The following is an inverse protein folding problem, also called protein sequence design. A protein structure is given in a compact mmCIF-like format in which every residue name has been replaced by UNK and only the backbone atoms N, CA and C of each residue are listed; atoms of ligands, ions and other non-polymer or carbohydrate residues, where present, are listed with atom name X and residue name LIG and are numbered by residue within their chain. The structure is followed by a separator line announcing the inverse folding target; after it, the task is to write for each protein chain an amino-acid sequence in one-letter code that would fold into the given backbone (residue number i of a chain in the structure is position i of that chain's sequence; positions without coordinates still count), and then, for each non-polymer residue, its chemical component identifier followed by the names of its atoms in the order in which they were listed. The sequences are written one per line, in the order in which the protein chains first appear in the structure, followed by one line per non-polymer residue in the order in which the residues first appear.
data_IF_542491959979
#
_entry.id   IF_542491959979
#
_cell.length_a   1.000
_cell.length_b   1.000
_cell.length_c   1.000
_cell.angle_alpha   90.00
_cell.angle_beta   90.00
_cell.angle_gamma   90.00
#
_symmetry.space_group_name_H-M   'P 1'
#
loop_
_entity.id
_entity.type
_entity.pdbx_description
1 polymer ?
#
# COMPACT_ATOMS: atom_id res chain seq x y z
N UNK A 1 26.18 -16.59 38.72
CA UNK A 1 26.20 -15.95 37.46
C UNK A 1 24.95 -16.27 36.98
N UNK A 2 23.73 -15.38 36.83
CA UNK A 2 22.51 -15.55 36.80
C UNK A 2 22.44 -15.85 34.88
N UNK A 3 21.70 -17.21 35.23
CA UNK A 3 21.32 -17.51 33.36
C UNK A 3 20.00 -16.89 33.18
N UNK A 4 20.09 -15.82 32.33
CA UNK A 4 19.18 -15.22 31.78
C UNK A 4 18.03 -16.50 30.98
N UNK A 5 17.17 -16.71 31.68
CA UNK A 5 16.32 -17.66 31.18
C UNK A 5 15.21 -16.70 29.70
N UNK A 6 14.59 -18.44 28.95
CA UNK A 6 14.19 -17.28 27.86
C UNK A 6 13.08 -16.60 28.31
N UNK A 7 12.83 -15.64 27.42
CA UNK A 7 11.51 -14.61 27.98
C UNK A 7 10.77 -14.39 26.63
N UNK A 8 9.51 -14.78 27.08
CA UNK A 8 8.37 -14.66 25.70
C UNK A 8 8.98 -13.53 24.82
N UNK A 9 9.22 -12.42 25.60
CA UNK A 9 9.62 -11.03 25.11
C UNK A 9 10.87 -10.87 24.22
N UNK A 10 12.00 -11.73 24.73
CA UNK A 10 13.17 -11.87 23.81
C UNK A 10 12.61 -12.71 22.27
N UNK A 11 11.93 -13.99 22.78
CA UNK A 11 11.14 -14.13 21.31
C UNK A 11 10.77 -13.74 20.25
N UNK A 12 9.63 -12.84 21.43
CA UNK A 12 8.74 -12.12 19.83
C UNK A 12 9.67 -10.68 19.48
N UNK A 13 10.51 -10.65 19.74
CA UNK A 13 11.72 -9.84 19.33
C UNK A 13 12.13 -10.51 18.44
N UNK A 14 12.50 -11.60 17.90
CA UNK A 14 13.51 -12.27 17.27
C UNK A 14 12.53 -12.43 15.77
N UNK A 15 11.03 -12.90 16.64
CA UNK A 15 9.91 -13.03 15.51
C UNK A 15 9.59 -11.47 14.58
N UNK A 16 9.45 -11.02 15.18
CA UNK A 16 9.16 -9.66 14.88
C UNK A 16 9.91 -8.73 13.41
N UNK A 17 9.52 -8.78 12.11
CA UNK A 17 10.24 -8.31 11.66
C UNK A 17 10.29 -6.84 11.56
N UNK A 18 11.53 -5.95 11.31
CA UNK A 18 11.63 -4.97 11.42
C UNK A 18 10.31 -3.81 11.26
N UNK A 19 10.36 -2.71 12.31
CA UNK A 19 8.83 -1.78 11.99
C UNK A 19 9.10 -1.09 10.87
N UNK A 20 8.39 -0.96 10.05
CA UNK A 20 7.61 -0.46 8.86
C UNK A 20 8.57 0.85 8.61
N UNK A 21 9.36 1.19 8.00
CA UNK A 21 10.07 2.58 7.99
C UNK A 21 9.40 3.60 7.49
N UNK A 22 7.97 3.44 7.11
CA UNK A 22 6.97 4.16 6.19
C UNK A 22 6.42 4.89 7.07
N UNK A 23 6.29 6.10 7.03
CA UNK A 23 5.76 7.52 8.09
C UNK A 23 4.27 7.79 8.23
N UNK A 24 3.60 5.67 8.63
CA UNK A 24 2.21 5.54 8.82
C UNK A 24 1.17 6.62 9.27
N UNK A 25 1.74 7.23 10.05
CA UNK A 25 0.91 8.51 11.14
C UNK A 25 0.63 9.15 9.96
N UNK A 26 1.23 9.74 9.02
CA UNK A 26 0.57 10.78 7.99
C UNK A 26 -1.00 10.53 7.32
N UNK A 27 -0.89 8.69 7.34
CA UNK A 27 -2.18 8.30 6.47
C UNK A 27 -3.47 8.55 7.67
N UNK A 28 -3.29 8.89 9.00
CA UNK A 28 -4.60 8.86 9.94
C UNK A 28 -5.27 10.12 10.42
N UNK A 29 -5.16 11.13 9.93
CA UNK A 29 -4.72 12.77 9.72
C UNK A 29 -6.67 12.47 10.33
N UNK A 30 -6.96 13.59 11.66
CA UNK A 30 -7.90 13.67 11.88
C UNK A 30 -9.49 14.63 10.70
N UNK A 31 -8.94 14.83 9.89
CA UNK A 31 -9.72 15.83 8.64
C UNK A 31 -9.59 14.77 7.60
N UNK A 32 -9.02 13.39 7.55
CA UNK A 32 -9.17 12.44 6.05
C UNK A 32 -9.82 11.23 6.48
N UNK A 33 -11.14 10.97 5.78
CA UNK A 33 -12.26 10.22 5.81
C UNK A 33 -11.67 8.61 6.49
N UNK A 34 -12.27 7.93 7.40
CA UNK A 34 -12.16 6.44 7.47
C UNK A 34 -11.46 5.84 6.42
N UNK A 35 -12.55 6.08 5.58
CA UNK A 35 -12.32 4.88 4.27
C UNK A 35 -11.26 5.18 3.07
N UNK A 36 -10.91 6.35 3.48
CA UNK A 36 -9.47 6.94 2.67
C UNK A 36 -8.41 6.65 3.10
N UNK A 37 -8.16 6.51 4.57
CA UNK A 37 -7.22 5.90 5.19
C UNK A 37 -6.79 4.63 5.41
N UNK A 38 -7.88 4.08 5.26
CA UNK A 38 -8.03 2.80 5.48
C UNK A 38 -7.57 1.94 3.82
N UNK A 39 -8.00 3.15 2.85
CA UNK A 39 -7.29 2.02 1.57
C UNK A 39 -6.21 2.26 1.09
N UNK A 40 -5.79 4.06 1.49
CA UNK A 40 -4.27 4.48 2.00
C UNK A 40 -3.21 3.22 2.46
N UNK A 41 -3.65 3.03 3.69
CA UNK A 41 -2.94 1.69 4.60
C UNK A 41 -2.84 0.63 3.75
N UNK A 42 -4.01 0.28 3.22
CA UNK A 42 -4.02 -1.40 2.49
C UNK A 42 -3.10 -1.14 1.04
N UNK A 43 -3.64 -0.02 0.60
CA UNK A 43 -2.31 0.58 -0.44
C UNK A 43 -0.86 0.26 -0.39
N UNK A 44 -0.45 1.11 0.62
CA UNK A 44 0.89 0.95 1.45
C UNK A 44 1.76 -0.41 1.74
N UNK A 45 0.69 -1.25 2.00
CA UNK A 45 0.62 -2.45 2.51
C UNK A 45 1.22 -3.56 1.38
N UNK A 46 0.87 -3.17 -0.28
CA UNK A 46 0.35 -3.68 -0.87
C UNK A 46 -0.49 -4.78 -0.76
N UNK A 47 -1.44 -4.51 -0.12
CA UNK A 47 -2.43 -5.52 -0.14
C UNK A 47 -3.93 -5.66 -0.62
N UNK A 48 -4.41 -4.45 -1.81
CA UNK A 48 -4.93 -4.16 -2.36
C UNK A 48 -5.36 -5.41 -3.53
N UNK A 49 -6.95 -5.72 -3.82
CA UNK A 49 -6.79 -6.85 -4.48
C UNK A 49 -6.64 -6.44 -5.78
N UNK A 50 -5.55 -5.99 -6.38
CA UNK A 50 -5.04 -6.15 -7.88
C UNK A 50 -4.26 -7.66 -8.28
N UNK A 51 -5.22 -7.55 -9.92
CA UNK A 51 -4.47 -9.12 -10.20
C UNK A 51 -3.27 -9.39 -9.82
N UNK A 52 -2.10 -8.86 -9.25
CA UNK A 52 -0.87 -9.78 -9.15
C UNK A 52 -0.99 -10.20 -7.86
N UNK A 53 -1.32 -9.35 -6.79
CA UNK A 53 -2.20 -10.06 -5.46
C UNK A 53 -3.06 -11.23 -5.06
N UNK A 54 -4.19 -11.23 -6.58
CA UNK A 54 -5.10 -12.20 -6.50
C UNK A 54 -4.15 -13.38 -6.89
N UNK A 55 -3.28 -13.20 -7.67
CA UNK A 55 -2.58 -14.61 -8.55
C UNK A 55 -1.60 -14.34 -7.18
N UNK A 56 -1.05 -14.16 -6.42
CA UNK A 56 -0.44 -14.36 -4.85
C UNK A 56 -1.36 -15.56 -4.16
N UNK A 57 -2.95 -15.20 -4.83
CA UNK A 57 -3.32 -16.20 -3.67
C UNK A 57 -3.97 -17.35 -4.16
N UNK A 58 -2.93 -17.28 -5.18
CA UNK A 58 -3.47 -18.47 -5.90
C UNK A 58 -4.54 -18.89 -7.08
N UNK A 59 -5.19 -17.58 -7.51
CA UNK A 59 -6.59 -17.41 -8.07
C UNK A 59 -5.48 -17.00 -9.65
N UNK A 60 -6.05 -18.24 -10.88
CA UNK A 60 -5.64 -18.27 -12.04
C UNK A 60 -6.35 -17.28 -12.84
N UNK A 61 -5.57 -15.91 -13.33
CA UNK A 61 -6.39 -15.47 -14.14
C UNK A 61 -4.91 -14.35 -14.72
N UNK A 62 -5.10 -13.95 -16.04
CA UNK A 62 -4.55 -13.23 -16.77
C UNK A 62 -3.93 -11.79 -15.74
N UNK A 63 -2.68 -11.61 -15.35
CA UNK A 63 -2.04 -10.33 -14.80
C UNK A 63 -2.07 -9.15 -15.85
N UNK A 64 -3.24 -8.16 -16.18
CA UNK A 64 -3.12 -6.86 -16.99
C UNK A 64 -4.06 -6.21 -16.20
N UNK A 65 -3.35 -4.80 -16.05
CA UNK A 65 -3.95 -3.65 -15.76
C UNK A 65 -5.07 -3.71 -16.55
N UNK A 66 -6.03 -2.84 -15.67
CA UNK A 66 -7.54 -3.06 -15.79
C UNK A 66 -7.51 -1.22 -16.58
N UNK A 67 -7.11 -0.46 -16.42
CA UNK A 67 -6.81 1.16 -16.59
C UNK A 67 -5.95 0.66 -17.88
N UNK A 68 -4.93 0.91 -18.17
CA UNK A 68 -4.32 0.99 -19.43
C UNK A 68 -4.21 -0.53 -20.34
N UNK A 69 -4.50 -1.39 -20.13
CA UNK A 69 -4.07 -2.64 -20.81
C UNK A 69 -3.08 -2.98 -21.42
N UNK A 70 -2.16 -2.26 -21.07
CA UNK A 70 -0.72 -2.79 -21.74
C UNK A 70 0.90 -3.15 -20.57
N UNK A 71 0.02 -3.04 -19.67
CA UNK A 71 1.16 -3.75 -18.50
C UNK A 71 0.74 -4.37 -17.34
N UNK A 72 1.62 -5.20 -16.67
CA UNK A 72 0.43 -6.08 -15.30
C UNK A 72 0.01 -5.33 -14.52
N UNK A 73 -0.93 -5.74 -14.04
CA UNK A 73 -1.38 -4.93 -12.26
C UNK A 73 -0.88 -5.00 -11.32
N UNK A 74 -0.44 -4.27 -10.58
CA UNK A 74 0.52 -4.28 -9.34
C UNK A 74 0.11 -2.94 -8.53
N UNK A 75 -0.14 -2.84 -7.30
CA UNK A 75 -0.43 -1.77 -7.12
C UNK A 75 -0.04 -0.21 -6.95
N UNK A 76 1.72 -0.34 -7.07
CA UNK A 76 2.18 0.79 -7.53
C UNK A 76 2.00 0.79 -8.94
N UNK A 77 1.81 -0.27 -9.83
CA UNK A 77 1.24 0.37 -11.53
C UNK A 77 -0.09 0.94 -11.20
N UNK A 78 -1.07 0.27 -10.97
CA UNK A 78 -2.78 0.90 -10.46
C UNK A 78 -2.77 2.55 -10.21
N UNK A 79 -1.94 2.65 -9.17
CA UNK A 79 -2.22 3.73 -8.25
C UNK A 79 -1.29 4.64 -9.11
N UNK A 80 -0.18 4.61 -9.25
CA UNK A 80 1.25 5.86 -9.89
C UNK A 80 1.64 5.83 -11.31
N UNK A 81 2.28 4.35 -11.86
CA UNK A 81 2.54 4.33 -12.57
C UNK A 81 2.28 3.89 -14.16
N UNK A 82 0.54 3.61 -13.90
CA UNK A 82 -0.19 3.57 -15.28
C UNK A 82 -0.49 5.15 -15.69
N UNK A 83 -0.27 5.14 -16.84
CA UNK A 83 -0.71 6.19 -17.37
C UNK A 83 -1.85 7.52 -17.06
N UNK A 84 -2.56 6.66 -17.14
CA UNK A 84 -3.97 7.16 -16.90
C UNK A 84 -4.77 7.16 -15.35
N UNK A 85 -3.61 6.65 -14.46
CA UNK A 85 -3.74 7.36 -12.86
C UNK A 85 -2.64 8.21 -13.04
N UNK A 86 -1.71 8.71 -14.01
CA UNK A 86 -0.81 9.89 -13.68
C UNK A 86 -1.84 11.10 -13.99
N UNK A 87 -2.52 10.87 -15.87
CA UNK A 87 -3.63 11.99 -15.85
C UNK A 87 -4.21 12.36 -14.91
N UNK A 88 -5.05 11.54 -14.25
CA UNK A 88 -5.86 12.04 -12.72
C UNK A 88 -5.14 12.70 -11.61
N UNK A 89 -3.81 12.03 -11.64
CA UNK A 89 -3.51 12.65 -10.55
C UNK A 89 -2.94 14.30 -11.12
N UNK A 90 -2.22 14.64 -12.33
CA UNK A 90 -2.20 15.57 -13.13
C UNK A 90 -3.33 16.70 -12.69
N UNK A 91 -4.54 16.39 -13.28
CA UNK A 91 -5.70 17.19 -13.30
C UNK A 91 -6.14 17.32 -11.66
N UNK A 92 -5.86 16.46 -10.64
CA UNK A 92 -6.10 16.73 -9.32
C UNK A 92 -5.53 17.82 -8.81
N UNK A 93 -3.79 17.78 -9.11
CA UNK A 93 -3.08 18.73 -8.37
C UNK A 93 -3.34 20.20 -8.91
N UNK A 94 -3.51 20.20 -10.88
CA UNK A 94 -3.59 21.76 -11.03
C UNK A 94 -5.06 22.14 -10.52
N UNK A 95 -6.40 20.99 -10.29
CA UNK A 95 -7.33 21.61 -9.54
C UNK A 95 -7.13 22.43 -8.68
N UNK A 96 -6.80 21.36 -7.34
CA UNK A 96 -5.67 22.10 -5.94
C UNK A 96 -5.07 23.36 -6.14
N UNK A 97 -4.33 23.73 -7.53
CA UNK A 97 -3.50 25.15 -7.43
C UNK A 97 -4.38 26.01 -7.71
N UNK A 98 -5.78 25.25 -8.78
CA UNK A 98 -6.32 26.43 -9.09
C UNK A 98 -7.16 27.29 -8.29
N UNK A 99 -7.41 26.35 -6.95
CA UNK A 99 -8.57 26.40 -5.71
C UNK A 99 -7.73 26.91 -4.55
N UNK A 100 -6.54 27.19 -4.49
CA UNK A 100 -5.39 27.19 -3.31
C UNK A 100 -5.11 29.04 -3.83
#
# INVERSE_FOLDING_TARGET
MEKKGFSVQSYYHCLSPPPMKFPWRGIWKPRVHPRVAFFTWTAVLGKLPTADNLRKRGMVMVNRCCLCKTAAESVDHLLIHCPLAREMWTLSFLFLEYLA
#
